data_IF_996311484388
#
_entry.id   IF_996311484388
#
_cell.length_a   1.000
_cell.length_b   1.000
_cell.length_c   1.000
_cell.angle_alpha   90.00
_cell.angle_beta   90.00
_cell.angle_gamma   90.00
#
_symmetry.space_group_name_H-M   'P 1'
#
loop_
_entity.id
_entity.type
_entity.pdbx_description
1 polymer ?
#
# COMPACT_ATOMS: atom_id res chain seq x y z
N UNK A 1 -14.97 -4.56 9.36
CA UNK A 1 -13.53 -4.78 10.18
C UNK A 1 -13.06 -5.26 8.43
N UNK A 2 -12.27 -4.69 8.16
CA UNK A 2 -11.35 -5.24 7.06
C UNK A 2 -10.83 -6.58 6.88
N UNK A 3 -11.20 -7.58 5.97
CA UNK A 3 -10.71 -8.81 6.15
C UNK A 3 -9.29 -9.49 6.90
N UNK A 4 -8.43 -8.19 6.47
CA UNK A 4 -7.03 -8.46 6.60
C UNK A 4 -6.60 -8.58 8.30
N UNK A 5 -7.36 -7.51 8.98
CA UNK A 5 -7.07 -7.08 10.48
C UNK A 5 -7.63 -8.63 11.53
N UNK A 6 -9.08 -8.95 10.84
CA UNK A 6 -9.30 -10.48 11.60
C UNK A 6 -8.46 -11.30 11.09
N UNK A 7 -7.89 -11.37 9.88
CA UNK A 7 -7.09 -12.51 10.31
C UNK A 7 -5.68 -12.69 10.23
N UNK A 8 -4.89 -11.46 10.68
CA UNK A 8 -3.79 -10.93 11.76
C UNK A 8 -3.78 -11.35 13.17
N UNK A 9 -5.92 -10.72 13.44
CA UNK A 9 -5.54 -10.71 14.73
C UNK A 9 -6.14 -12.23 15.42
N UNK A 10 -6.83 -12.93 14.24
CA UNK A 10 -6.82 -14.59 14.79
C UNK A 10 -6.24 -15.27 15.13
N UNK A 11 -4.87 -14.97 14.77
CA UNK A 11 -3.62 -15.93 14.96
C UNK A 11 -2.90 -15.49 16.41
N UNK A 12 -3.42 -14.26 17.61
CA UNK A 12 -2.67 -13.45 18.38
C UNK A 12 -3.83 -13.61 19.59
N UNK A 13 -2.89 -13.67 20.51
CA UNK A 13 -3.50 -14.29 21.93
C UNK A 13 -4.43 -12.97 22.43
N UNK A 14 -5.71 -13.04 23.20
CA UNK A 14 -6.40 -11.79 23.31
C UNK A 14 -6.00 -10.22 24.31
N UNK A 15 -4.47 -10.91 24.70
CA UNK A 15 -3.73 -9.19 25.65
C UNK A 15 -2.86 -8.74 24.46
N UNK A 16 -2.92 -9.03 23.45
CA UNK A 16 -1.88 -9.12 22.48
C UNK A 16 -2.70 -7.99 21.13
N UNK A 17 -3.69 -8.44 21.32
CA UNK A 17 -4.98 -7.72 19.89
C UNK A 17 -4.73 -6.21 20.31
N UNK A 18 -4.32 -5.28 21.31
CA UNK A 18 -3.99 -4.15 21.37
C UNK A 18 -2.87 -3.53 20.58
N UNK A 19 -1.93 -4.25 20.79
CA UNK A 19 -0.25 -4.04 20.41
C UNK A 19 -0.22 -4.07 19.07
N UNK A 20 -0.84 -5.41 18.53
CA UNK A 20 -1.03 -5.93 17.05
C UNK A 20 -1.98 -4.75 15.75
N UNK A 21 -2.81 -4.44 16.66
CA UNK A 21 -3.88 -3.14 15.70
C UNK A 21 -3.11 -1.86 16.18
N UNK A 22 -2.14 -1.56 16.86
CA UNK A 22 -1.38 -0.77 16.71
C UNK A 22 -0.58 -0.85 16.17
N UNK A 23 0.50 -1.90 15.58
CA UNK A 23 1.78 -2.10 14.98
C UNK A 23 1.23 -2.05 13.78
N UNK A 24 -0.34 -2.59 13.13
CA UNK A 24 -0.55 -3.15 11.80
C UNK A 24 -1.29 -1.34 11.40
N UNK A 25 -2.04 -0.65 12.58
CA UNK A 25 -1.78 0.92 12.30
C UNK A 25 -1.05 1.60 11.56
N UNK A 26 -0.01 1.78 12.38
CA UNK A 26 1.64 2.55 11.84
C UNK A 26 1.96 1.96 10.61
N UNK A 27 2.20 1.13 10.47
CA UNK A 27 2.13 -0.06 9.31
C UNK A 27 1.59 0.56 7.90
N UNK A 28 0.21 0.72 7.93
CA UNK A 28 -0.69 1.32 7.13
C UNK A 28 -0.67 2.31 7.07
N UNK A 29 -0.36 3.58 8.12
CA UNK A 29 0.21 5.08 8.34
C UNK A 29 1.26 5.15 7.23
N UNK A 30 2.50 4.48 7.56
CA UNK A 30 3.20 4.66 6.92
C UNK A 30 3.53 4.20 5.35
N UNK A 31 2.99 3.06 5.45
CA UNK A 31 2.73 2.56 3.85
C UNK A 31 1.97 3.93 2.95
N UNK A 32 0.80 4.22 3.45
CA UNK A 32 0.15 6.19 3.09
C UNK A 32 1.25 6.83 2.83
N UNK A 33 2.22 7.07 4.12
CA UNK A 33 2.85 8.54 3.91
C UNK A 33 3.90 8.22 2.48
N UNK A 34 4.91 6.46 2.71
CA UNK A 34 5.62 6.64 1.84
C UNK A 34 5.01 6.37 -0.01
N UNK A 35 3.83 5.84 0.14
CA UNK A 35 3.07 6.07 -1.32
C UNK A 35 2.96 7.05 -1.58
N UNK A 36 2.24 8.75 -0.61
CA UNK A 36 2.37 9.97 -1.34
C UNK A 36 4.00 10.43 -1.83
N UNK A 37 4.64 9.89 -0.74
CA UNK A 37 6.29 10.76 -0.85
C UNK A 37 6.33 10.31 -2.80
N UNK A 38 6.65 9.21 -2.82
CA UNK A 38 6.90 8.70 -4.43
C UNK A 38 5.99 9.26 -4.90
N UNK A 39 4.74 9.52 -5.24
CA UNK A 39 3.83 9.89 -5.97
C UNK A 39 3.93 11.44 -6.15
N UNK A 40 4.61 12.00 -5.30
CA UNK A 40 4.58 13.49 -5.11
C UNK A 40 6.29 13.56 -6.07
N UNK A 41 7.25 13.16 -5.75
CA UNK A 41 8.32 12.41 -6.76
C UNK A 41 8.19 12.48 -7.66
N UNK A 42 7.59 11.60 -8.53
CA UNK A 42 7.36 11.33 -9.57
C UNK A 42 6.73 12.96 -10.30
N UNK A 43 4.94 13.31 -10.17
CA UNK A 43 4.56 14.45 -10.05
C UNK A 43 5.59 15.39 -10.16
N UNK A 44 6.73 15.93 -9.74
CA UNK A 44 7.41 17.07 -9.47
C UNK A 44 8.44 16.56 -10.59
N UNK A 45 9.13 15.39 -10.98
CA UNK A 45 9.87 15.16 -11.68
C UNK A 45 9.01 15.63 -13.22
N UNK A 46 8.12 15.54 -13.34
CA UNK A 46 7.55 15.30 -14.50
C UNK A 46 7.31 17.39 -14.86
N UNK A 47 6.60 17.86 -13.85
CA UNK A 47 6.90 19.06 -13.75
C UNK A 47 8.01 19.88 -14.25
N UNK A 48 9.23 19.92 -13.71
CA UNK A 48 10.75 20.06 -13.86
C UNK A 48 11.10 19.86 -14.92
N UNK A 49 10.58 18.43 -15.93
CA UNK A 49 10.65 18.63 -17.33
C UNK A 49 10.17 19.24 -18.25
N UNK A 50 9.61 20.07 -17.99
CA UNK A 50 8.76 21.53 -18.53
C UNK A 50 7.54 20.87 -19.04
N UNK A 51 7.14 19.85 -18.33
CA UNK A 51 5.32 19.58 -18.84
C UNK A 51 4.26 20.33 -17.92
N UNK A 52 3.20 20.45 -18.68
CA UNK A 52 2.43 21.47 -18.51
C UNK A 52 1.65 20.98 -16.86
N UNK A 53 1.73 21.29 -15.91
CA UNK A 53 0.60 20.97 -14.72
C UNK A 53 -0.14 19.57 -15.06
N UNK A 54 -0.99 20.13 -16.21
CA UNK A 54 -2.32 18.93 -16.73
C UNK A 54 -1.26 17.53 -17.37
N UNK A 55 -0.68 18.20 -18.15
CA UNK A 55 0.08 16.77 -18.73
C UNK A 55 1.02 15.97 -17.34
N UNK A 56 1.75 16.59 -16.48
CA UNK A 56 2.11 15.89 -15.70
C UNK A 56 1.09 15.15 -14.64
N UNK A 57 0.00 15.80 -14.09
CA UNK A 57 -1.29 14.80 -13.81
C UNK A 57 -1.37 13.73 -13.94
N UNK A 58 -1.66 13.86 -15.92
CA UNK A 58 -2.48 12.64 -16.69
C UNK A 58 -1.15 11.70 -16.73
N UNK A 59 0.21 11.82 -16.65
CA UNK A 59 1.60 10.81 -16.55
C UNK A 59 1.92 10.54 -14.72
N UNK A 60 1.52 11.33 -14.35
CA UNK A 60 1.87 10.83 -12.86
C UNK A 60 0.41 9.67 -12.89
N UNK A 61 -0.92 10.00 -13.13
CA UNK A 61 -2.37 9.47 -12.94
C UNK A 61 -1.76 7.57 -13.34
N UNK A 62 -1.21 7.81 -14.59
CA UNK A 62 -1.00 6.29 -15.69
C UNK A 62 -0.19 5.46 -14.60
N UNK A 63 1.15 6.34 -14.23
CA UNK A 63 2.12 5.74 -13.55
C UNK A 63 1.33 5.14 -12.23
N UNK A 64 0.24 5.51 -11.67
CA UNK A 64 -0.05 4.99 -10.43
C UNK A 64 -0.84 3.86 -10.83
N UNK A 65 -1.20 3.47 -12.17
CA UNK A 65 -1.81 2.05 -12.20
C UNK A 65 -0.12 0.51 -12.64
N UNK A 66 0.86 0.98 -12.55
CA UNK A 66 1.78 0.36 -12.14
C UNK A 66 2.01 -0.57 -11.01
N UNK A 67 1.92 0.24 -9.65
CA UNK A 67 2.18 -0.07 -8.34
C UNK A 67 0.66 -0.92 -7.91
N UNK A 68 -0.55 -0.23 -8.68
CA UNK A 68 -1.44 -0.99 -8.42
C UNK A 68 -1.49 -2.15 -8.89
N UNK A 69 -1.29 -2.52 -10.17
CA UNK A 69 -0.63 -3.87 -10.86
C UNK A 69 0.10 -4.52 -10.41
N UNK A 70 1.15 -3.99 -9.50
CA UNK A 70 2.07 -4.87 -9.04
C UNK A 70 1.22 -5.47 -7.99
N UNK A 71 1.04 -4.33 -7.33
CA UNK A 71 0.16 -5.34 -6.11
C UNK A 71 -1.08 -6.15 -6.23
N UNK A 72 -2.04 -6.11 -7.20
CA UNK A 72 -2.90 -7.04 -7.72
C UNK A 72 -2.28 -8.40 -8.43
N UNK A 73 -1.27 -8.68 -8.51
CA UNK A 73 -0.23 -9.32 -9.33
C UNK A 73 0.53 -10.22 -8.15
N UNK A 74 0.86 -9.21 -7.05
CA UNK A 74 1.21 -9.93 -5.68
C UNK A 74 0.26 -10.89 -4.92
N UNK A 75 -1.02 -10.00 -5.33
CA UNK A 75 -2.12 -11.20 -4.56
C UNK A 75 -2.03 -12.89 -5.43
N UNK A 76 -1.97 -12.33 -6.60
CA UNK A 76 -2.35 -13.73 -7.40
C UNK A 76 -1.36 -14.58 -7.15
N UNK A 77 0.03 -14.30 -6.60
CA UNK A 77 1.29 -15.10 -6.38
C UNK A 77 1.47 -14.93 -4.53
N UNK A 78 0.48 -14.72 -4.21
CA UNK A 78 -0.18 -15.22 -2.13
C UNK A 78 -0.10 -16.43 -2.56
N UNK A 79 0.16 -17.60 -1.99
CA UNK A 79 0.33 -19.15 -1.67
C UNK A 79 -1.16 -19.27 -0.88
N UNK A 80 -2.37 -19.46 -1.14
CA UNK A 80 -3.75 -19.54 -0.48
C UNK A 80 -3.03 -20.69 0.87
N UNK A 81 -2.42 -21.72 1.04
CA UNK A 81 -2.07 -22.34 2.04
C UNK A 81 -1.66 -21.57 3.21
N UNK A 82 -2.97 -21.10 4.19
CA UNK A 82 -2.28 -21.02 4.90
C UNK A 82 -2.12 -21.88 6.13
N UNK A 83 -0.96 -22.01 6.60
CA UNK A 83 -0.63 -23.28 7.39
C UNK A 83 -1.44 -23.25 8.28
N UNK A 84 -2.03 -24.72 8.37
CA UNK A 84 -2.46 -25.47 9.53
C UNK A 84 -1.57 -25.54 10.12
N UNK A 85 -1.24 -25.50 11.38
CA UNK A 85 -0.69 -25.58 12.46
C UNK A 85 -1.04 -25.76 13.95
#
# INVERSE_FOLDING_TARGET
MPPLFDFILAGVGGDEVGSASGVLNAIQQFGGALGIAVLATVFFAYVDHGHTSVSAMTNTTLLTLVPLALATLAVFRLPQRAREV
#
